data_IF_464362652935
#
_entry.id   IF_464362652935
#
_cell.length_a   1.000
_cell.length_b   1.000
_cell.length_c   1.000
_cell.angle_alpha   90.00
_cell.angle_beta   90.00
_cell.angle_gamma   90.00
#
_symmetry.space_group_name_H-M   'P 1'
#
loop_
_entity.id
_entity.type
_entity.pdbx_description
1 polymer ?
#
# COMPACT_ATOMS: atom_id res chain seq x y z
N UNK A 1 2.85 2.53 15.74
CA UNK A 1 1.08 1.35 15.21
C UNK A 1 0.30 2.00 15.39
N UNK A 2 -1.01 1.49 14.20
CA UNK A 2 -2.35 1.71 13.99
C UNK A 2 -2.49 3.16 13.76
N UNK A 3 -1.82 3.77 13.75
CA UNK A 3 -2.17 5.40 12.99
C UNK A 3 -2.29 5.49 11.00
N UNK A 4 -3.01 6.35 11.16
CA UNK A 4 -2.78 6.80 9.36
C UNK A 4 -2.18 8.30 9.37
N UNK A 5 -0.90 8.26 8.76
CA UNK A 5 0.26 9.01 8.95
C UNK A 5 0.37 9.57 7.98
N UNK A 6 0.13 10.74 6.71
CA UNK A 6 0.45 11.74 6.15
C UNK A 6 1.87 11.94 5.81
N UNK A 7 3.17 11.96 4.65
CA UNK A 7 4.14 11.94 4.74
C UNK A 7 3.79 12.92 3.69
N UNK A 8 3.98 14.60 3.84
CA UNK A 8 3.81 15.64 2.69
C UNK A 8 5.32 16.71 2.43
N UNK A 9 5.27 17.54 1.47
CA UNK A 9 6.12 18.12 0.70
C UNK A 9 6.01 18.21 -0.49
N UNK A 10 6.91 18.91 -0.93
CA UNK A 10 7.11 19.73 -2.16
C UNK A 10 7.69 18.94 -2.96
N UNK A 11 7.62 18.63 -4.43
CA UNK A 11 8.54 17.84 -5.18
C UNK A 11 10.01 17.71 -5.23
N UNK A 12 10.52 16.58 -5.01
CA UNK A 12 12.14 16.38 -4.21
C UNK A 12 12.43 16.77 -3.05
N UNK A 13 11.60 16.79 -2.72
CA UNK A 13 11.94 16.86 -1.24
C UNK A 13 11.96 15.32 -0.38
N UNK A 14 12.19 14.11 -0.75
CA UNK A 14 12.75 13.23 -0.38
C UNK A 14 11.74 12.45 0.09
N UNK A 15 10.45 12.16 -0.20
CA UNK A 15 9.36 11.37 0.37
C UNK A 15 9.14 10.01 -0.54
N UNK A 16 9.30 9.99 -1.92
CA UNK A 16 9.62 8.58 -2.49
C UNK A 16 10.78 7.89 -1.82
N UNK A 17 12.11 8.88 -1.55
CA UNK A 17 12.66 7.73 -0.91
C UNK A 17 12.71 7.62 0.06
N UNK A 18 12.29 8.09 1.17
CA UNK A 18 11.58 7.75 2.13
C UNK A 18 10.60 6.59 2.10
N UNK A 19 9.50 6.53 1.67
CA UNK A 19 8.87 5.54 1.48
C UNK A 19 9.56 4.25 0.96
N UNK A 20 10.58 4.60 -0.86
CA UNK A 20 11.83 3.32 -0.57
C UNK A 20 11.95 2.76 0.60
N UNK A 21 12.99 3.38 1.45
CA UNK A 21 13.47 2.88 2.85
C UNK A 21 12.82 2.46 3.17
N UNK A 22 11.16 2.68 3.74
CA UNK A 22 10.31 2.16 4.55
C UNK A 22 9.79 1.23 4.18
N UNK A 23 9.61 0.75 2.58
CA UNK A 23 9.60 -0.61 2.07
C UNK A 23 10.77 -1.27 2.24
N UNK A 24 11.66 -1.07 2.54
CA UNK A 24 12.48 -2.06 2.16
C UNK A 24 13.30 -2.25 0.75
N UNK A 25 12.90 -1.18 -0.45
CA UNK A 25 12.90 -1.53 -1.51
C UNK A 25 14.75 -0.50 -1.61
N UNK A 26 14.94 0.47 -1.00
CA UNK A 26 16.24 0.92 -0.74
C UNK A 26 16.88 0.96 0.64
N UNK A 27 18.22 1.23 0.26
CA UNK A 27 19.22 1.03 1.83
C UNK A 27 18.96 2.52 2.18
N UNK A 28 19.78 2.78 3.65
CA UNK A 28 20.04 3.84 4.14
C UNK A 28 21.34 4.12 4.26
N UNK A 29 21.86 5.58 4.99
CA UNK A 29 23.60 5.07 5.20
C UNK A 29 23.79 5.10 6.53
N UNK A 30 22.77 5.99 7.12
CA UNK A 30 23.23 6.12 8.96
C UNK A 30 21.70 5.70 9.55
N UNK A 31 21.45 5.94 10.60
CA UNK A 31 20.32 5.99 11.48
C UNK A 31 20.12 4.36 11.84
N UNK A 32 18.44 4.29 12.22
CA UNK A 32 17.90 2.94 13.11
C UNK A 32 16.75 2.95 12.24
N UNK A 33 16.29 1.91 11.77
CA UNK A 33 15.09 1.44 11.37
C UNK A 33 14.55 -0.10 11.92
N UNK A 34 13.48 0.03 12.82
CA UNK A 34 13.27 -1.35 13.11
C UNK A 34 11.60 -1.71 12.78
N UNK A 35 11.32 -2.53 12.00
CA UNK A 35 10.11 -3.16 12.03
C UNK A 35 9.27 -4.44 12.40
N UNK A 36 8.35 -4.13 12.94
CA UNK A 36 7.89 -5.41 13.49
C UNK A 36 8.34 -5.96 14.92
N UNK A 37 9.77 -4.95 15.52
CA UNK A 37 11.20 -5.34 16.47
C UNK A 37 11.82 -5.94 16.02
N UNK A 38 12.37 -5.84 14.53
CA UNK A 38 13.20 -6.57 14.06
C UNK A 38 14.45 -5.37 13.29
N UNK A 39 15.68 -5.18 13.33
CA UNK A 39 16.47 -3.99 13.05
C UNK A 39 16.47 -4.45 11.49
N UNK A 40 16.50 -3.57 10.56
CA UNK A 40 16.04 -3.20 9.16
C UNK A 40 17.38 -2.88 8.49
N UNK A 41 18.19 -2.53 8.79
CA UNK A 41 19.58 -2.45 8.77
C UNK A 41 20.52 -3.59 7.89
N UNK A 42 21.43 -3.29 7.60
CA UNK A 42 22.05 -3.99 6.65
C UNK A 42 21.85 -5.54 5.90
N UNK A 43 19.94 -5.82 5.59
CA UNK A 43 19.76 -6.59 4.65
C UNK A 43 20.09 -6.74 3.43
N UNK A 44 20.42 -7.87 3.35
CA UNK A 44 20.29 -8.15 1.88
C UNK A 44 19.08 -8.12 1.30
N UNK A 45 19.32 -8.47 -0.04
CA UNK A 45 18.12 -8.06 -1.11
C UNK A 45 16.68 -9.81 -0.94
N UNK A 46 17.61 -10.52 -0.84
CA UNK A 46 16.95 -11.78 -0.44
C UNK A 46 15.76 -11.84 1.25
N UNK A 47 16.67 -11.22 2.41
CA UNK A 47 15.91 -10.85 3.45
C UNK A 47 15.10 -10.12 3.51
N UNK A 48 15.49 -8.91 2.98
CA UNK A 48 14.14 -7.78 2.63
C UNK A 48 13.54 -7.58 1.88
N UNK A 49 13.05 -8.41 1.05
CA UNK A 49 12.06 -9.25 0.57
C UNK A 49 11.19 -10.10 1.13
N UNK A 50 11.91 -11.06 2.23
CA UNK A 50 11.40 -12.01 3.09
C UNK A 50 9.80 -11.50 4.04
N UNK A 51 10.70 -10.07 4.84
CA UNK A 51 10.18 -9.13 5.21
C UNK A 51 9.15 -8.04 4.78
N UNK A 52 9.28 -7.72 3.50
CA UNK A 52 8.53 -6.73 2.40
C UNK A 52 6.95 -7.82 2.38
N UNK A 53 7.36 -8.71 2.13
CA UNK A 53 5.89 -10.41 2.03
C UNK A 53 5.42 -10.41 2.98
N UNK A 54 5.94 -10.13 4.06
CA UNK A 54 5.15 -10.61 5.67
C UNK A 54 4.64 -9.48 6.26
N UNK A 55 5.15 -8.36 5.76
CA UNK A 55 4.87 -7.06 6.99
C UNK A 55 4.02 -5.67 6.25
N UNK A 56 4.73 -5.98 5.09
CA UNK A 56 4.36 -4.44 4.22
C UNK A 56 3.15 -4.92 2.92
N UNK A 57 2.40 -3.91 2.97
CA UNK A 57 1.53 -3.59 1.43
C UNK A 57 1.67 -2.60 0.96
N UNK A 58 1.36 -2.51 -0.58
CA UNK A 58 1.83 -1.04 -1.20
C UNK A 58 0.28 -0.85 -2.07
N UNK A 59 0.61 0.24 -1.77
CA UNK A 59 -0.41 1.08 -2.69
C UNK A 59 0.49 1.90 -3.53
N UNK A 60 -0.29 2.03 -4.83
CA UNK A 60 0.61 3.25 -5.69
C UNK A 60 -0.41 4.13 -6.63
N UNK A 61 -0.24 5.21 -7.23
CA UNK A 61 -0.92 6.09 -7.88
C UNK A 61 -1.14 5.63 -9.03
N UNK A 62 -0.30 5.01 -10.18
CA UNK A 62 -0.54 4.27 -11.11
C UNK A 62 -1.10 2.84 -11.20
N UNK A 63 -1.56 2.41 -9.78
CA UNK A 63 -2.21 0.85 -9.46
C UNK A 63 -1.22 -0.18 -9.07
N UNK A 64 -0.72 0.14 -10.46
CA UNK A 64 0.84 -0.98 -10.51
C UNK A 64 0.39 -2.89 -10.82
N UNK A 65 -0.92 -3.01 -11.23
CA UNK A 65 -1.85 -3.74 -11.82
C UNK A 65 -1.00 -4.38 -12.68
N UNK A 66 -0.99 -5.66 -13.02
CA UNK A 66 -0.47 -6.86 -13.87
C UNK A 66 -1.35 -6.67 -14.75
N UNK A 67 -1.62 -6.17 -16.06
CA UNK A 67 -2.63 -5.96 -17.05
C UNK A 67 -3.19 -7.16 -17.73
N UNK A 68 -2.45 -8.18 -17.89
CA UNK A 68 -3.00 -9.57 -18.48
C UNK A 68 -3.80 -10.36 -17.37
N UNK A 69 -3.57 -10.39 -16.40
CA UNK A 69 -4.00 -10.81 -14.77
C UNK A 69 -5.42 -10.04 -14.63
N UNK A 70 -6.46 -11.28 -14.23
CA UNK A 70 -8.18 -10.71 -13.65
C UNK A 70 -7.64 -10.03 -12.21
N UNK A 71 -8.76 -9.09 -11.70
CA UNK A 71 -8.76 -8.64 -10.46
C UNK A 71 -8.31 -10.13 -9.50
N UNK A 72 -8.95 -10.96 -9.10
CA UNK A 72 -8.62 -12.10 -8.52
C UNK A 72 -7.08 -12.52 -8.37
N UNK A 73 -6.76 -12.63 -9.59
CA UNK A 73 -4.96 -12.94 -9.83
C UNK A 73 -4.35 -11.90 -9.54
N UNK A 74 -4.61 -10.92 -9.47
CA UNK A 74 -3.43 -9.56 -9.02
C UNK A 74 -3.52 -10.03 -7.77
N UNK A 75 -5.06 -9.74 -7.01
CA UNK A 75 -4.90 -9.88 -5.41
C UNK A 75 -4.41 -11.16 -4.81
N UNK A 76 -4.35 -12.26 -5.68
CA UNK A 76 -3.86 -13.34 -4.93
C UNK A 76 -2.22 -13.60 -5.05
N UNK A 77 -1.64 -12.57 -5.97
CA UNK A 77 -0.38 -12.02 -6.31
C UNK A 77 0.81 -12.22 -5.03
N UNK A 78 0.47 -11.81 -3.98
CA UNK A 78 1.56 -11.90 -2.59
C UNK A 78 1.66 -13.22 -2.39
N UNK A 79 0.39 -14.31 -2.09
CA UNK A 79 0.15 -14.95 -1.49
C UNK A 79 1.13 -16.56 -1.98
N UNK A 80 1.23 -16.12 -3.79
CA UNK A 80 1.69 -17.06 -4.55
C UNK A 80 3.38 -16.96 -3.97
N UNK A 81 4.23 -15.85 -3.75
CA UNK A 81 5.75 -15.56 -3.76
C UNK A 81 5.41 -16.44 -1.95
N UNK A 82 4.36 -16.63 -1.23
CA UNK A 82 4.26 -17.30 -0.18
C UNK A 82 3.86 -18.42 0.21
N UNK A 83 3.96 -19.12 -1.29
CA UNK A 83 4.00 -20.56 -1.86
C UNK A 83 2.78 -20.96 -1.13
N UNK A 84 1.25 -20.17 -1.02
CA UNK A 84 0.36 -20.79 -1.13
C UNK A 84 -0.81 -21.46 -2.27
N UNK A 85 -1.04 -22.48 -2.76
CA UNK A 85 -1.72 -23.01 -3.63
C UNK A 85 -2.93 -22.47 -4.27
N UNK A 86 -3.02 -22.52 -5.38
CA UNK A 86 -4.02 -22.24 -6.51
C UNK A 86 -5.34 -22.04 -5.80
N UNK A 87 -5.85 -23.28 -5.18
CA UNK A 87 -6.72 -23.16 -4.95
C UNK A 87 -7.23 -21.96 -3.81
N UNK A 88 -6.49 -22.54 -2.63
CA UNK A 88 -6.19 -21.29 -1.41
C UNK A 88 -6.49 -20.38 -1.71
N UNK A 89 -5.32 -19.49 -2.49
CA UNK A 89 -4.96 -18.52 -2.68
C UNK A 89 -6.04 -17.41 -3.16
N UNK A 90 -6.96 -18.11 -4.29
CA UNK A 90 -7.89 -17.54 -5.24
C UNK A 90 -9.52 -17.70 -4.00
N UNK A 91 -9.18 -18.20 -3.07
CA UNK A 91 -10.11 -18.25 -2.03
C UNK A 91 -9.96 -17.24 -1.08
N UNK A 92 -8.79 -16.93 -0.47
CA UNK A 92 -8.44 -15.89 0.18
C UNK A 92 -8.32 -14.63 -0.57
N UNK A 93 -8.38 -14.43 -1.98
CA UNK A 93 -8.20 -13.69 -3.04
C UNK A 93 -9.58 -12.88 -2.81
N UNK A 94 -10.61 -13.78 -2.83
CA UNK A 94 -12.11 -13.68 -3.23
C UNK A 94 -12.59 -12.87 -1.76
N UNK A 95 -12.25 -13.05 -0.57
CA UNK A 95 -12.60 -12.72 0.23
C UNK A 95 -12.30 -11.21 0.63
N UNK A 96 -10.77 -10.64 0.18
CA UNK A 96 -10.53 -9.36 -0.10
C UNK A 96 -11.10 -8.64 -1.24
N UNK A 97 -11.38 -8.86 -1.72
CA UNK A 97 -11.78 -8.34 -2.64
C UNK A 97 -13.43 -8.51 -2.67
N UNK A 98 -14.42 -8.88 -1.81
CA UNK A 98 -15.72 -8.89 -0.74
C UNK A 98 -15.48 -7.75 -0.12
N UNK A 99 -13.80 -7.11 0.61
CA UNK A 99 -14.06 -6.58 1.79
C UNK A 99 -13.92 -5.02 0.94
N UNK A 100 -13.55 -4.96 -0.13
CA UNK A 100 -13.11 -3.65 -1.27
C UNK A 100 -14.57 -3.79 -2.09
N UNK A 101 -15.59 -4.45 -1.95
CA UNK A 101 -16.93 -4.57 -2.73
C UNK A 101 -16.41 -4.78 -4.21
N UNK A 102 -15.66 -5.28 -4.54
CA UNK A 102 -15.75 -5.92 -6.06
C UNK A 102 -15.44 -6.97 -6.34
N UNK A 103 -16.17 -8.21 -5.40
CA UNK A 103 -16.97 -9.71 -5.70
C UNK A 103 -16.97 -9.53 -7.39
N UNK A 104 -18.29 -9.05 -7.68
CA UNK A 104 -18.30 -9.32 -9.09
C UNK A 104 -17.50 -8.67 -9.99
N UNK A 105 -16.29 -8.00 -9.64
CA UNK A 105 -15.44 -8.07 -10.75
C UNK A 105 -13.78 -8.96 -10.81
N UNK A 106 -14.07 -9.73 -10.01
CA UNK A 106 -13.11 -10.44 -9.82
C UNK A 106 -12.40 -11.09 -10.95
N UNK A 107 -12.94 -11.64 -12.08
CA UNK A 107 -12.54 -12.10 -13.32
C UNK A 107 -12.15 -10.91 -14.10
N UNK A 108 -12.24 -9.60 -14.41
CA UNK A 108 -12.24 -8.58 -15.04
C UNK A 108 -10.76 -8.69 -14.93
N UNK A 109 -10.30 -7.79 -16.39
CA UNK A 109 -8.97 -7.49 -16.61
C UNK A 109 -8.82 -5.80 -16.10
N UNK A 110 -8.02 -5.41 -15.62
CA UNK A 110 -7.64 -3.78 -15.13
C UNK A 110 -8.10 -2.77 -16.67
N UNK A 111 -7.84 -3.17 -18.03
CA UNK A 111 -8.29 -2.50 -18.70
C UNK A 111 -9.75 -2.18 -18.79
N UNK A 112 -10.47 -3.23 -18.07
CA UNK A 112 -11.83 -3.09 -17.86
C UNK A 112 -13.03 -2.50 -16.81
N UNK A 113 -11.65 -1.98 -16.00
CA UNK A 113 -12.09 -1.24 -14.77
C UNK A 113 -11.91 -0.13 -14.69
N UNK A 114 -12.79 1.03 -13.82
CA UNK A 114 -12.46 2.24 -13.52
C UNK A 114 -11.39 2.37 -13.05
N UNK A 115 -10.87 3.95 -12.45
CA UNK A 115 -9.74 3.98 -11.48
C UNK A 115 -9.84 3.37 -10.23
N UNK A 116 -11.11 4.21 -9.66
CA UNK A 116 -11.23 3.46 -8.41
C UNK A 116 -11.51 2.22 -7.93
N UNK A 117 -12.36 1.13 -9.37
CA UNK A 117 -11.66 0.02 -9.07
C UNK A 117 -10.91 -1.07 -8.63
N UNK A 118 -9.48 0.10 -9.85
CA UNK A 118 -8.26 -0.61 -10.08
C UNK A 118 -8.05 -0.18 -8.56
N UNK A 119 -7.84 1.02 -7.94
CA UNK A 119 -7.23 1.27 -6.61
C UNK A 119 -7.76 0.52 -5.76
N UNK A 120 -8.97 -0.04 -5.65
CA UNK A 120 -9.65 -1.03 -4.65
C UNK A 120 -9.30 -2.47 -4.67
N UNK A 121 -8.27 -2.99 -5.90
CA UNK A 121 -7.85 -4.14 -6.31
C UNK A 121 -6.50 -4.16 -5.78
N UNK A 122 -6.25 -2.37 -6.02
CA UNK A 122 -4.64 -2.58 -5.95
C UNK A 122 -4.60 -2.35 -3.60
N UNK A 123 -5.66 -2.07 -3.31
CA UNK A 123 -5.67 -1.83 -1.85
C UNK A 123 -6.03 -3.58 -1.33
N UNK A 124 -7.23 -4.20 -1.71
CA UNK A 124 -7.10 -5.67 -1.25
C UNK A 124 -5.87 -6.74 -1.86
N UNK A 125 -5.24 -5.81 -3.07
CA UNK A 125 -3.79 -6.89 -3.50
C UNK A 125 -2.69 -6.61 -2.18
N UNK A 126 -2.39 -5.23 -1.33
CA UNK A 126 -1.99 -4.73 -0.27
C UNK A 126 -1.80 -5.60 0.80
N UNK A 127 -3.43 -5.73 1.50
CA UNK A 127 -4.19 -6.43 2.81
C UNK A 127 -4.07 -8.28 2.35
N UNK A 128 -3.77 -8.39 1.52
CA UNK A 128 -3.94 -10.34 1.28
C UNK A 128 -2.80 -10.77 2.18
N UNK A 129 -1.97 -10.06 2.35
CA UNK A 129 -0.45 -10.79 2.85
C UNK A 129 -0.61 -10.62 4.58
N UNK A 130 -1.82 -10.14 5.21
CA UNK A 130 -2.06 -9.22 6.49
C UNK A 130 -1.17 -8.33 6.80
N UNK A 131 -0.57 -6.99 6.00
CA UNK A 131 0.18 -6.78 6.47
C UNK A 131 0.66 -6.08 8.14
N UNK A 132 1.81 -5.67 8.61
CA UNK A 132 1.55 -4.17 9.65
C UNK A 132 1.39 -2.85 8.93
N UNK A 133 2.07 -2.87 8.08
CA UNK A 133 1.81 -1.68 7.47
C UNK A 133 1.62 -1.71 6.01
N UNK A 134 1.01 -0.47 6.16
CA UNK A 134 0.57 0.00 4.06
C UNK A 134 1.44 1.34 3.64
N UNK A 135 2.04 1.22 2.63
CA UNK A 135 2.65 2.20 2.10
C UNK A 135 2.03 2.44 0.65
N UNK A 136 1.35 3.88 0.86
CA UNK A 136 0.16 4.51 0.14
C UNK A 136 1.39 5.46 -0.67
N UNK A 137 1.70 5.68 -1.76
CA UNK A 137 2.43 6.41 -2.41
C UNK A 137 1.15 6.90 -3.85
N UNK A 138 0.84 8.50 -3.26
CA UNK A 138 -0.21 9.02 -3.48
C UNK A 138 -1.62 8.62 -4.65
N UNK A 139 -2.02 7.66 -3.11
CA UNK A 139 -3.19 6.82 -3.97
C UNK A 139 -3.89 6.82 -4.23
N UNK A 140 -4.60 8.22 -3.85
CA UNK A 140 -5.63 9.42 -5.00
C UNK A 140 -5.35 10.33 -6.11
N UNK A 141 -4.09 10.30 -6.22
CA UNK A 141 -3.64 11.14 -6.93
C UNK A 141 -3.99 10.92 -8.83
N UNK A 142 -4.89 9.80 -9.14
CA UNK A 142 -5.42 9.02 -10.69
C UNK A 142 -6.65 9.11 -10.69
N UNK A 143 -7.39 9.40 -9.55
CA UNK A 143 -9.20 9.27 -9.25
C UNK A 143 -9.77 11.09 -8.82
N UNK A 144 -10.84 10.95 -9.25
CA UNK A 144 -12.10 11.93 -8.73
C UNK A 144 -12.48 12.07 -7.44
N UNK A 145 -12.37 13.33 -7.15
CA UNK A 145 -12.26 13.86 -5.18
C UNK A 145 -13.49 12.99 -5.19
N UNK A 146 -14.85 12.25 -5.59
CA UNK A 146 -15.41 11.27 -4.97
C UNK A 146 -15.19 10.34 -4.90
N UNK A 147 -14.63 9.55 -5.60
CA UNK A 147 -13.51 8.48 -5.56
C UNK A 147 -12.22 8.18 -4.90
N UNK A 148 -11.80 9.25 -4.43
CA UNK A 148 -10.95 9.67 -3.87
C UNK A 148 -11.37 9.83 -2.22
N UNK A 149 -12.57 10.29 -1.91
CA UNK A 149 -12.77 10.23 -0.45
C UNK A 149 -13.43 8.47 -0.10
N UNK A 150 -13.60 7.90 -0.84
CA UNK A 150 -13.88 6.83 -0.95
C UNK A 150 -13.20 5.68 -0.89
N UNK A 151 -11.95 5.77 -1.02
CA UNK A 151 -10.43 5.12 -1.11
C UNK A 151 -10.17 5.48 0.53
N UNK A 152 -10.00 6.64 0.61
CA UNK A 152 -9.58 7.12 1.98
C UNK A 152 -10.29 6.52 2.78
N UNK A 153 -11.90 6.36 2.96
CA UNK A 153 -12.89 6.15 3.51
C UNK A 153 -12.09 4.39 3.93
N UNK A 154 -12.28 3.40 3.13
CA UNK A 154 -11.79 2.62 3.23
C UNK A 154 -10.56 1.91 3.69
N UNK A 155 -9.50 3.14 3.17
CA UNK A 155 -8.03 3.42 4.19
C UNK A 155 -8.40 3.33 5.61
N UNK A 156 -9.41 3.79 6.29
CA UNK A 156 -9.02 4.07 7.64
C UNK A 156 -10.26 2.81 7.83
N UNK A 157 -10.79 2.31 7.09
CA UNK A 157 -11.75 1.38 8.14
C UNK A 157 -10.63 0.50 7.80
N UNK A 158 -9.59 -0.06 7.19
CA UNK A 158 -8.62 -0.97 7.10
C UNK A 158 -7.98 -0.55 8.50
N UNK A 159 -7.22 0.92 8.75
CA UNK A 159 -6.98 1.49 9.71
C UNK A 159 -7.47 0.93 11.17
N UNK A 160 -8.57 0.81 11.29
CA UNK A 160 -9.42 0.08 12.25
C UNK A 160 -9.09 -0.95 12.86
N UNK A 161 -8.64 -1.63 11.96
CA UNK A 161 -8.51 -3.31 12.13
C UNK A 161 -6.96 -3.21 12.80
N UNK A 162 -6.24 -2.29 12.94
CA UNK A 162 -5.12 -1.99 13.93
C UNK A 162 -3.76 -2.34 12.86
N UNK A 163 -3.98 -1.70 11.01
CA UNK A 163 -2.86 -1.93 10.32
C UNK A 163 -2.33 0.04 10.38
N UNK A 164 -1.32 0.27 10.39
CA UNK A 164 -0.43 1.28 10.01
C UNK A 164 -0.61 1.58 8.57
N UNK A 165 -0.99 2.70 8.61
CA UNK A 165 -1.13 3.68 7.19
C UNK A 165 -0.07 4.71 6.86
N UNK A 166 0.76 4.66 6.28
CA UNK A 166 1.54 5.82 5.68
C UNK A 166 1.30 6.24 4.34
N UNK A 167 0.73 7.47 4.46
CA UNK A 167 0.43 8.32 3.04
C UNK A 167 1.00 9.32 2.74
N UNK A 168 2.17 8.59 1.63
CA UNK A 168 2.93 9.91 0.69
C UNK A 168 1.43 10.46 -0.11
N UNK A 169 1.37 11.99 0.01
CA UNK A 169 0.67 13.32 -0.67
C UNK A 169 1.03 14.29 -0.56
N UNK A 170 0.44 15.18 -1.42
CA UNK A 170 0.70 16.31 -1.58
C UNK A 170 -0.47 17.10 -1.88
N UNK A 171 -1.44 16.68 -1.38
CA UNK A 171 -2.78 16.94 -1.62
C UNK A 171 -3.03 17.11 0.29
N UNK A 172 -3.60 18.60 0.15
CA UNK A 172 -3.81 19.09 1.76
C UNK A 172 -4.96 18.22 2.53
N UNK A 173 -5.69 18.60 1.39
CA UNK A 173 -7.41 17.52 2.05
C UNK A 173 -6.91 15.91 2.34
N UNK A 174 -6.26 15.61 1.72
CA UNK A 174 -5.86 13.70 1.85
C UNK A 174 -5.04 13.96 3.39
N UNK A 175 -4.37 14.72 3.42
CA UNK A 175 -3.75 14.52 4.77
C UNK A 175 -4.59 15.20 5.72
N UNK A 176 -5.50 15.94 6.01
CA UNK A 176 -5.99 16.50 7.02
C UNK A 176 -7.61 15.00 7.53
N UNK A 177 -7.50 14.07 6.21
CA UNK A 177 -8.05 13.31 6.75
C UNK A 177 -7.14 11.41 7.74
N UNK A 178 -5.86 12.02 7.85
CA UNK A 178 -5.13 11.29 8.47
C UNK A 178 -5.43 11.72 9.78
N UNK A 179 -4.13 10.76 10.82
CA UNK A 179 -3.96 11.61 12.30
C UNK A 179 -3.06 11.99 12.77
N UNK A 180 -2.12 12.38 11.78
CA UNK A 180 -1.10 13.22 11.73
C UNK A 180 -0.76 13.01 10.42
N UNK A 181 0.08 14.82 10.43
CA UNK A 181 1.18 14.73 9.15
C UNK A 181 2.73 15.14 9.23
N UNK A 182 3.72 14.21 8.72
CA UNK A 182 4.95 14.63 8.69
C UNK A 182 5.09 15.86 7.44
N UNK A 183 6.15 16.48 7.99
CA UNK A 183 6.45 17.79 6.81
C UNK A 183 7.46 17.42 6.23
N UNK A 184 7.99 17.52 5.03
CA UNK A 184 9.55 17.01 4.50
C UNK A 184 9.86 18.16 3.54
N UNK A 185 11.18 18.70 3.74
CA UNK A 185 11.41 19.54 3.48
C UNK A 185 13.20 19.55 3.04
N UNK A 186 13.73 19.77 1.78
CA UNK A 186 14.73 19.23 1.57
C UNK A 186 15.37 17.49 2.25
N UNK A 187 14.63 17.06 2.19
CA UNK A 187 15.45 15.84 3.19
C UNK A 187 14.95 15.84 4.74
N UNK A 188 14.42 17.17 5.16
CA UNK A 188 14.48 17.41 6.52
C UNK A 188 12.81 17.25 7.19
N UNK A 189 12.32 16.38 8.19
CA UNK A 189 10.93 16.83 8.97
C UNK A 189 11.08 18.26 9.66
N UNK A 190 10.31 19.06 9.66
CA UNK A 190 9.68 19.94 9.51
C UNK A 190 8.27 20.30 10.31
#
# INVERSE_FOLDING_TARGET
EGEIVAVMGSSGSGKSTLLNILGLLDGFDSGEYILAGEPMAGLGERAAAKYRSKFLGFVFQSFNLIGFKTAIENVALPLYYQKVSRKERNAIAMEYLKKVGLEDWALYLPNQMSGGQKQRVAIARALVAKPKVILADEPTGALDSKTSREVMTLLREINKEGITIIIVTHEHDIAALCDRTILLTDGLIV
#
